data_IF_630169656342
#
_entry.id   IF_630169656342
#
_cell.length_a   1.000
_cell.length_b   1.000
_cell.length_c   1.000
_cell.angle_alpha   90.00
_cell.angle_beta   90.00
_cell.angle_gamma   90.00
#
_symmetry.space_group_name_H-M   'P 1'
#
loop_
_entity.id
_entity.type
_entity.pdbx_description
1 polymer ?
#
# COMPACT_ATOMS: atom_id res chain seq x y z
N UNK A 1 9.17 -1.11 11.55
CA UNK A 1 8.15 -1.51 10.81
C UNK A 1 8.23 -1.13 8.80
N UNK A 2 7.69 -2.13 8.57
CA UNK A 2 7.20 -2.13 7.19
C UNK A 2 6.07 -1.81 6.49
N UNK A 3 6.04 -1.55 5.09
CA UNK A 3 4.46 -0.81 4.98
C UNK A 3 4.77 -0.61 3.42
N UNK A 4 3.15 -0.70 3.31
CA UNK A 4 3.00 -0.52 1.63
C UNK A 4 1.60 0.31 1.87
N UNK A 5 1.32 0.71 0.45
CA UNK A 5 -0.43 1.36 0.34
C UNK A 5 -0.49 0.82 -1.13
N UNK A 6 -1.88 0.46 -1.10
CA UNK A 6 -2.06 -0.34 -2.53
C UNK A 6 -3.83 0.53 -2.81
N UNK A 7 -3.62 0.83 -3.94
CA UNK A 7 -4.99 1.15 -4.55
C UNK A 7 -5.55 0.35 -5.73
N UNK A 8 -7.25 0.44 -5.79
CA UNK A 8 -7.65 -0.43 -6.58
C UNK A 8 -8.09 0.80 -7.21
N UNK A 9 -8.09 0.27 -8.39
CA UNK A 9 -8.87 0.99 -9.65
C UNK A 9 -9.87 -0.21 -10.29
N UNK A 10 -10.35 0.85 -11.51
CA UNK A 10 -11.40 -0.42 -11.92
C UNK A 10 -10.81 -1.52 -12.75
N UNK A 11 -9.39 -0.79 -13.17
CA UNK A 11 -8.67 -2.42 -13.88
C UNK A 11 -7.60 -2.96 -13.42
N UNK A 12 -6.74 -2.53 -12.29
CA UNK A 12 -5.50 -2.58 -11.66
C UNK A 12 -5.12 -2.41 -10.12
N UNK A 13 -4.63 -3.00 -9.29
CA UNK A 13 -3.86 -2.81 -8.30
C UNK A 13 -2.85 -2.41 -8.76
N UNK A 14 -2.37 -1.02 -7.93
CA UNK A 14 -1.12 -0.52 -7.79
C UNK A 14 -0.35 -0.27 -6.13
N UNK A 15 0.32 -1.07 -6.31
CA UNK A 15 1.12 -1.48 -4.86
C UNK A 15 2.32 -0.35 -4.69
N UNK A 16 2.46 0.20 -3.71
CA UNK A 16 3.51 1.76 -3.60
C UNK A 16 4.62 0.64 -2.30
N UNK A 17 5.93 0.72 -2.01
CA UNK A 17 6.43 0.59 -1.26
C UNK A 17 6.17 1.82 -0.67
N UNK A 18 6.59 1.54 0.97
CA UNK A 18 6.22 2.82 1.53
C UNK A 18 7.71 2.87 2.52
N UNK A 19 8.56 4.03 2.54
CA UNK A 19 9.81 4.02 3.40
C UNK A 19 9.21 4.97 4.60
N UNK A 20 9.54 5.15 5.91
CA UNK A 20 9.10 5.80 6.88
C UNK A 20 10.80 6.56 7.38
N UNK A 21 10.28 7.52 7.58
CA UNK A 21 11.56 8.37 7.68
C UNK A 21 11.19 8.43 9.40
N UNK A 22 12.53 8.39 10.13
CA UNK A 22 12.26 9.02 11.61
C UNK A 22 11.82 9.71 12.71
N UNK A 23 11.19 10.87 11.67
CA UNK A 23 9.93 11.63 12.09
C UNK A 23 8.78 11.15 11.83
N UNK A 24 8.65 10.53 11.28
CA UNK A 24 7.09 9.49 10.98
C UNK A 24 6.92 9.66 9.90
N UNK A 25 7.31 10.44 8.89
CA UNK A 25 6.55 10.18 7.94
C UNK A 25 6.90 9.37 6.84
N UNK A 26 5.78 9.48 5.81
CA UNK A 26 6.10 8.44 4.88
C UNK A 26 6.53 8.71 3.49
N UNK A 27 7.41 8.10 2.84
CA UNK A 27 7.81 8.24 1.43
C UNK A 27 7.31 7.31 0.22
N UNK A 28 6.33 7.33 -0.80
CA UNK A 28 6.64 6.37 -1.64
C UNK A 28 7.28 6.21 -2.64
N UNK A 29 7.75 4.99 -2.58
CA UNK A 29 9.22 4.90 -3.67
C UNK A 29 8.94 3.41 -4.69
N UNK A 30 9.82 2.63 -4.92
CA UNK A 30 10.62 1.58 -5.71
C UNK A 30 10.32 0.27 -4.25
N UNK A 31 10.08 -0.49 -5.06
CA UNK A 31 9.74 -1.43 -5.56
C UNK A 31 8.14 -0.78 -5.90
N UNK A 32 7.79 -0.49 -7.41
CA UNK A 32 6.44 -0.31 -7.65
C UNK A 32 5.22 -1.52 -8.17
N UNK A 33 4.27 -1.92 -8.20
CA UNK A 33 4.00 -3.35 -9.23
C UNK A 33 2.71 -2.70 -9.28
N UNK A 34 1.95 -2.82 -10.82
CA UNK A 34 0.57 -2.84 -11.31
C UNK A 34 0.38 -4.33 -11.57
N UNK A 35 -0.47 -4.82 -10.40
CA UNK A 35 -1.49 -6.10 -11.20
C UNK A 35 -2.51 -5.63 -11.21
N UNK A 36 -3.19 -5.92 -12.79
CA UNK A 36 -4.31 -6.64 -12.91
C UNK A 36 -5.37 -6.94 -12.53
N UNK A 37 -6.69 -6.10 -12.22
CA UNK A 37 -8.14 -6.68 -11.07
C UNK A 37 -7.94 -7.79 -11.25
N UNK A 38 -7.80 -8.61 -12.96
CA UNK A 38 -8.33 -10.22 -13.01
C UNK A 38 -6.85 -10.82 -12.90
N UNK A 39 -5.98 -10.60 -12.02
CA UNK A 39 -4.76 -11.35 -12.11
C UNK A 39 -5.77 -12.49 -11.22
N UNK A 40 -4.64 -13.59 -10.54
CA UNK A 40 -4.77 -14.64 -9.81
C UNK A 40 -4.52 -13.92 -8.07
N UNK A 41 -5.15 -14.11 -6.99
CA UNK A 41 -4.89 -13.68 -5.65
C UNK A 41 -3.16 -13.98 -5.61
N UNK A 42 -2.91 -14.83 -5.60
CA UNK A 42 -1.63 -15.36 -5.47
C UNK A 42 -0.52 -14.70 -6.27
N UNK A 43 -0.70 -13.97 -7.38
CA UNK A 43 0.40 -12.86 -8.25
C UNK A 43 0.02 -11.59 -7.31
N UNK A 44 -1.14 -11.31 -6.70
CA UNK A 44 -1.04 -10.44 -6.00
C UNK A 44 -0.17 -9.81 -4.92
N UNK A 45 -0.59 -11.06 -3.95
CA UNK A 45 0.23 -11.81 -2.80
C UNK A 45 1.12 -11.45 -2.75
N UNK A 46 2.10 -12.26 -4.18
CA UNK A 46 3.64 -12.03 -4.50
C UNK A 46 4.00 -10.54 -4.35
N UNK A 47 3.40 -10.12 -5.07
CA UNK A 47 3.75 -8.69 -5.48
C UNK A 47 3.54 -8.26 -4.69
N UNK A 48 2.79 -8.32 -3.12
CA UNK A 48 2.27 -7.54 -2.50
C UNK A 48 3.51 -7.33 -1.00
N UNK A 49 3.90 -8.74 -1.06
CA UNK A 49 4.56 -9.59 -0.05
C UNK A 49 6.33 -8.94 -0.29
N UNK A 50 6.56 -8.52 -1.79
CA UNK A 50 8.05 -8.50 -2.19
C UNK A 50 8.24 -6.81 -1.68
N UNK A 51 7.22 -6.15 -1.98
CA UNK A 51 7.18 -4.54 -1.87
C UNK A 51 7.26 -4.26 -0.32
N UNK A 52 6.45 -5.13 0.38
CA UNK A 52 6.63 -5.56 1.91
C UNK A 52 7.69 -5.52 2.70
N UNK A 53 8.43 -6.66 1.63
CA UNK A 53 9.87 -7.19 2.47
C UNK A 53 10.79 -6.04 2.07
N UNK A 54 10.87 -4.80 1.69
CA UNK A 54 11.54 -3.93 0.62
C UNK A 54 11.25 -2.81 1.57
N UNK A 55 10.37 -2.56 2.09
CA UNK A 55 10.09 -1.12 2.79
C UNK A 55 11.06 -1.33 4.14
N UNK A 56 11.36 -0.41 4.75
CA UNK A 56 12.32 -0.28 6.05
C UNK A 56 12.26 1.34 6.46
N UNK A 57 12.60 1.86 7.95
CA UNK A 57 12.86 2.83 7.90
C UNK A 57 13.66 3.77 7.67
N UNK A 58 14.24 4.76 7.13
CA UNK A 58 14.95 5.47 6.61
C UNK A 58 15.56 6.50 7.10
N UNK A 59 16.75 7.15 7.25
CA UNK A 59 17.04 8.51 8.07
C UNK A 59 16.63 9.52 6.96
N UNK A 60 16.37 10.74 7.44
CA UNK A 60 15.91 12.04 7.06
C UNK A 60 17.13 12.41 6.13
N UNK A 61 18.72 12.18 6.20
CA UNK A 61 19.47 12.22 4.96
C UNK A 61 19.31 11.63 3.79
N UNK A 62 18.53 10.58 3.75
CA UNK A 62 18.06 9.39 2.64
C UNK A 62 17.36 10.31 1.73
N UNK A 63 16.29 10.93 2.69
CA UNK A 63 14.75 10.83 1.51
C UNK A 63 15.61 11.61 0.34
N UNK A 64 16.51 11.72 -0.62
CA UNK A 64 16.70 12.53 -1.31
C UNK A 64 16.55 11.02 -2.60
N UNK A 65 17.52 9.77 -2.02
CA UNK A 65 17.64 8.80 -2.43
C UNK A 65 16.13 7.81 -3.14
N UNK A 66 15.49 8.12 -2.41
CA UNK A 66 14.01 7.42 -2.39
C UNK A 66 12.98 8.30 -2.86
N UNK A 67 13.04 9.29 -2.77
CA UNK A 67 12.07 10.64 -2.93
C UNK A 67 12.02 10.92 -4.87
N UNK A 68 10.78 10.04 -5.24
CA UNK A 68 10.62 10.25 -6.67
C UNK A 68 9.76 11.07 -7.56
N UNK A 69 9.37 12.17 -7.06
CA UNK A 69 8.39 13.35 -7.04
C UNK A 69 7.44 13.02 -8.24
N UNK A 70 7.63 13.91 -9.58
CA UNK A 70 6.70 13.49 -10.89
C UNK A 70 6.95 12.36 -11.33
N UNK A 71 8.15 11.66 -11.51
CA UNK A 71 8.51 9.98 -11.51
C UNK A 71 7.56 9.33 -11.05
N UNK A 72 6.75 9.33 -10.18
CA UNK A 72 6.15 8.67 -9.25
C UNK A 72 4.54 8.40 -9.76
N UNK A 73 4.38 9.42 -10.64
CA UNK A 73 2.96 9.49 -11.65
C UNK A 73 3.23 8.78 -12.61
N UNK A 74 4.09 8.66 -13.70
CA UNK A 74 4.59 7.82 -14.07
C UNK A 74 5.05 6.61 -14.08
N UNK A 75 5.49 5.94 -12.89
CA UNK A 75 5.39 5.29 -12.58
C UNK A 75 4.24 3.95 -12.31
N UNK A 76 3.09 4.83 -11.88
CA UNK A 76 1.80 4.23 -11.68
C UNK A 76 1.09 4.22 -12.59
N UNK A 77 1.61 5.05 -13.47
CA UNK A 77 0.29 5.15 -14.96
C UNK A 77 -1.17 6.48 -14.48
N UNK A 78 -0.58 7.77 -13.58
CA UNK A 78 -1.57 7.89 -13.25
C UNK A 78 -0.99 9.84 -13.78
N UNK A 79 -2.32 10.19 -14.09
CA UNK A 79 -2.10 11.87 -14.74
C UNK A 79 -2.20 12.87 -13.06
N UNK A 80 -2.53 12.04 -12.38
CA UNK A 80 -2.45 13.48 -11.33
C UNK A 80 -2.66 12.41 -9.74
N UNK A 81 -2.34 12.49 -8.61
CA UNK A 81 -3.03 12.26 -7.50
C UNK A 81 -4.79 12.37 -6.82
N UNK A 82 -4.53 13.77 -6.99
CA UNK A 82 -5.74 13.98 -6.68
C UNK A 82 -7.26 13.12 -7.45
N UNK A 83 -6.75 12.60 -8.68
CA UNK A 83 -7.61 12.07 -9.55
C UNK A 83 -7.60 10.27 -9.20
N UNK A 84 -6.20 9.94 -9.33
CA UNK A 84 -6.47 8.58 -8.45
C UNK A 84 -6.79 8.51 -7.11
N UNK A 85 -6.76 9.51 -6.21
CA UNK A 85 -7.59 9.21 -4.92
C UNK A 85 -9.20 9.40 -4.89
N UNK A 86 -9.42 10.04 -5.91
CA UNK A 86 -11.36 9.88 -6.13
C UNK A 86 -11.62 8.92 -6.80
N UNK A 87 -10.98 8.65 -7.29
CA UNK A 87 -11.45 7.52 -8.34
C UNK A 87 -10.98 5.90 -8.19
N UNK A 88 -10.22 6.44 -7.04
CA UNK A 88 -9.89 4.64 -6.48
C UNK A 88 -9.83 4.45 -4.79
N UNK A 89 -10.15 3.36 -4.60
CA UNK A 89 -10.13 3.02 -2.82
C UNK A 89 -9.04 2.58 -2.79
N UNK A 90 -8.09 2.29 -1.62
CA UNK A 90 -7.05 2.62 -1.11
C UNK A 90 -7.12 2.02 0.35
N UNK A 91 -5.64 1.21 1.15
CA UNK A 91 -5.56 0.45 1.88
C UNK A 91 -3.94 1.03 2.57
N UNK A 92 -3.86 1.19 3.63
CA UNK A 92 -2.18 1.27 4.27
C UNK A 92 -2.04 -0.28 4.62
N UNK A 93 -1.50 -0.76 4.35
CA UNK A 93 -0.39 -2.45 4.59
C UNK A 93 0.75 -2.12 5.50
N UNK A 94 0.74 -2.77 7.33
CA UNK A 94 1.91 -2.45 8.04
C UNK A 94 2.56 -3.58 8.38
N UNK A 95 3.24 -3.86 8.49
CA UNK A 95 4.01 -5.11 9.34
C UNK A 95 5.00 -4.76 10.42
N UNK A 96 4.44 -4.79 11.62
CA UNK A 96 5.05 -4.83 13.08
C UNK A 96 5.33 -6.23 13.59
N UNK A 97 6.05 -6.82 14.63
CA UNK A 97 6.22 -7.54 15.70
C UNK A 97 5.20 -8.80 15.03
N UNK A 98 5.50 -9.32 14.06
CA UNK A 98 5.01 -10.41 13.90
C UNK A 98 3.39 -10.05 12.99
N UNK A 99 2.50 -8.82 13.31
CA UNK A 99 1.11 -8.54 13.23
C UNK A 99 1.06 -8.00 11.48
N UNK A 100 0.22 -8.23 10.83
CA UNK A 100 0.00 -7.74 9.63
C UNK A 100 -1.67 -6.70 9.93
N UNK A 101 -1.12 -5.24 9.92
CA UNK A 101 -2.61 -4.28 10.27
C UNK A 101 -2.77 -4.12 8.52
N UNK A 102 -4.46 -3.67 8.45
CA UNK A 102 -4.46 -3.50 7.03
C UNK A 102 -5.75 -2.21 7.23
N UNK A 103 -5.68 -1.03 7.19
CA UNK A 103 -6.26 0.28 7.36
C UNK A 103 -6.63 0.67 5.60
N UNK A 104 -8.18 0.93 6.12
CA UNK A 104 -8.69 1.59 4.62
C UNK A 104 -7.91 3.36 5.11
N UNK A 105 -8.38 3.90 3.52
CA UNK A 105 -7.55 5.02 3.08
C UNK A 105 -9.13 6.13 2.90
N UNK A 106 -9.03 6.93 3.61
CA UNK A 106 -10.52 7.91 3.66
C UNK A 106 -9.75 9.23 2.36
N UNK A 107 -10.00 9.94 1.34
CA UNK A 107 -9.90 10.71 0.45
C UNK A 107 -10.36 11.77 1.28
N UNK A 108 -9.63 12.95 1.48
CA UNK A 108 -10.35 14.12 2.47
C UNK A 108 -10.59 15.36 1.59
N UNK A 109 -10.46 15.47 0.42
CA UNK A 109 -11.16 15.86 -0.76
C UNK A 109 -9.82 16.80 -1.44
N UNK A 110 -10.19 17.27 -2.47
CA UNK A 110 -9.10 18.08 -3.14
C UNK A 110 -7.78 19.08 -2.44
N UNK A 111 -6.75 18.80 -2.71
CA UNK A 111 -5.23 19.30 -1.57
C UNK A 111 -5.43 18.83 -0.27
N UNK A 112 -6.22 17.57 0.06
CA UNK A 112 -6.20 17.62 1.50
C UNK A 112 -5.93 16.05 1.79
N UNK A 113 -5.35 15.24 0.40
CA UNK A 113 -5.00 13.86 1.04
C UNK A 113 -5.70 12.76 1.21
N UNK A 114 -5.15 11.89 1.75
CA UNK A 114 -5.30 10.71 2.50
C UNK A 114 -5.30 10.15 3.67
N UNK A 115 -6.23 10.27 4.58
CA UNK A 115 -6.51 9.70 6.05
C UNK A 115 -6.25 8.24 6.00
N UNK A 116 -5.71 7.94 7.09
CA UNK A 116 -5.82 6.19 7.18
C UNK A 116 -6.39 6.26 8.66
N UNK A 117 -7.19 5.52 7.92
CA UNK A 117 -8.50 5.18 9.29
C UNK A 117 -8.24 4.22 10.07
N UNK A 118 -6.76 4.12 11.15
CA UNK A 118 -6.25 3.26 11.58
C UNK A 118 -7.63 2.81 12.84
N UNK A 119 -8.93 3.45 12.98
CA UNK A 119 -9.74 3.12 13.85
C UNK A 119 -10.34 2.08 13.12
N UNK A 120 -10.18 1.26 12.13
CA UNK A 120 -11.28 0.43 11.22
C UNK A 120 -10.53 -0.41 10.64
N UNK A 121 -8.84 -0.54 11.05
CA UNK A 121 -7.69 -1.41 10.60
C UNK A 121 -8.52 -2.76 10.84
N UNK A 122 -7.78 -4.19 10.35
CA UNK A 122 -8.06 -5.35 10.20
C UNK A 122 -6.58 -5.84 10.89
N UNK A 123 -6.71 -6.57 11.82
CA UNK A 123 -5.08 -6.76 12.38
C UNK A 123 -5.21 -8.26 12.06
N UNK A 124 -3.75 -9.08 11.33
CA UNK A 124 -3.69 -10.35 10.99
C UNK A 124 -2.38 -10.94 11.14
N UNK A 125 -2.23 -11.89 12.64
CA UNK A 125 -0.59 -12.56 13.00
C UNK A 125 -0.33 -13.32 12.21
N UNK A 126 1.00 -12.73 11.34
CA UNK A 126 1.12 -14.23 10.27
C UNK A 126 2.47 -14.78 10.66
N UNK A 127 1.80 -15.77 10.65
CA UNK A 127 2.83 -16.94 10.62
C UNK A 127 3.80 -17.55 9.50
N UNK A 128 4.92 -17.37 9.52
CA UNK A 128 6.02 -17.77 8.36
C UNK A 128 6.22 -19.06 8.15
N UNK A 129 5.36 -19.76 8.70
CA UNK A 129 5.16 -21.49 8.61
C UNK A 129 3.95 -21.56 7.86
N UNK A 130 2.52 -21.11 7.72
CA UNK A 130 1.88 -21.04 7.34
C UNK A 130 1.53 -20.06 6.04
N UNK A 131 2.03 -20.75 4.79
CA UNK A 131 1.00 -20.39 3.81
C UNK A 131 -0.31 -19.89 3.76
N UNK A 132 -0.87 -20.03 4.24
CA UNK A 132 -2.76 -19.59 4.09
C UNK A 132 -3.01 -18.20 4.87
N UNK A 133 -2.13 -17.88 5.98
CA UNK A 133 -1.90 -16.73 6.73
C UNK A 133 -1.83 -15.83 5.64
N UNK A 134 -0.70 -15.92 4.83
CA UNK A 134 -0.63 -14.68 3.06
C UNK A 134 -1.80 -14.57 2.67
N UNK A 135 -2.23 -16.04 1.95
CA UNK A 135 -4.02 -15.54 1.21
C UNK A 135 -4.49 -14.41 2.21
N UNK A 136 -5.08 -15.14 3.69
CA UNK A 136 -5.92 -14.72 4.32
C UNK A 136 -5.40 -12.98 4.72
N UNK A 137 -4.65 -12.25 4.00
CA UNK A 137 -4.25 -11.31 4.23
C UNK A 137 -4.90 -10.86 2.84
N UNK A 138 -3.87 -11.27 1.86
CA UNK A 138 -4.88 -10.73 0.53
C UNK A 138 -6.19 -10.78 0.42
N UNK A 139 -6.94 -11.81 0.98
CA UNK A 139 -8.52 -11.78 0.28
C UNK A 139 -8.95 -10.72 0.82
N UNK A 140 -8.03 -10.24 2.29
CA UNK A 140 -8.62 -9.19 3.31
C UNK A 140 -8.61 -7.82 2.87
N UNK A 141 -7.48 -7.87 1.85
CA UNK A 141 -7.21 -6.52 0.90
C UNK A 141 -8.08 -6.21 0.27
N UNK A 142 -8.39 -7.36 -0.66
CA UNK A 142 -9.22 -7.17 -1.59
C UNK A 142 -10.34 -6.96 -1.23
N UNK A 143 -11.02 -7.67 -0.03
CA UNK A 143 -11.90 -7.24 0.38
C UNK A 143 -12.41 -5.89 1.02
N UNK A 144 -11.78 -5.20 1.53
CA UNK A 144 -11.77 -3.86 1.97
C UNK A 144 -11.35 -2.49 1.04
N UNK A 145 -10.97 -3.62 0.29
CA UNK A 145 -10.81 -2.68 -1.06
C UNK A 145 -12.02 -2.45 -2.01
N UNK A 146 -13.35 -3.65 -2.23
CA UNK A 146 -13.90 -3.97 -2.69
C UNK A 146 -15.39 -3.45 -2.56
N UNK A 147 -15.39 -3.10 -1.20
CA UNK A 147 -16.49 -2.76 -0.31
C UNK A 147 -16.08 -1.22 -0.35
N UNK A 148 -15.28 -0.65 -0.50
CA UNK A 148 -15.36 0.94 -0.34
C UNK A 148 -15.92 1.74 -1.08
N UNK A 149 -16.25 1.20 -2.37
CA UNK A 149 -17.16 2.14 -3.60
C UNK A 149 -18.66 1.25 -3.37
#
# INVERSE_FOLDING_TARGET
MKSVEVYKTKKDFKILTLYKLESGSYIASEPIFIVSVEAELEDLGEKLFEALNASRTIKESEEDKFWLGNALLKKIKEASFSKLYATSSSCHVSFDNGIISIAPQKYLGKDKGLEIEEGRASRIALDNNNNNNRLEVIEKITQMLTEQN
#
